data_IF_711822833643
#
_entry.id   IF_711822833643
#
_cell.length_a   1.000
_cell.length_b   1.000
_cell.length_c   1.000
_cell.angle_alpha   90.00
_cell.angle_beta   90.00
_cell.angle_gamma   90.00
#
_symmetry.space_group_name_H-M   'P 1'
#
loop_
_entity.id
_entity.type
_entity.pdbx_description
1 polymer ?
#
# COMPACT_ATOMS: atom_id res chain seq x y z
N UNK A 1 25.17 -13.20 -10.79
CA UNK A 1 24.50 -13.47 -9.92
C UNK A 1 23.54 -12.46 -9.25
N UNK A 2 22.14 -12.02 -10.24
CA UNK A 2 21.50 -11.31 -9.73
C UNK A 2 20.85 -11.82 -8.45
N UNK A 3 21.02 -10.73 -7.35
CA UNK A 3 20.95 -11.20 -5.90
C UNK A 3 18.75 -10.45 -5.82
N UNK A 4 17.97 -11.66 -4.93
CA UNK A 4 17.05 -11.04 -4.97
C UNK A 4 16.81 -10.14 -3.90
N UNK A 5 17.91 -9.75 -3.35
CA UNK A 5 17.96 -8.33 -2.36
C UNK A 5 17.46 -6.81 -3.44
N UNK A 6 17.41 -7.15 -4.77
CA UNK A 6 16.95 -6.25 -5.86
C UNK A 6 15.28 -6.05 -5.89
N UNK A 7 14.75 -6.97 -5.51
CA UNK A 7 13.10 -6.89 -5.18
C UNK A 7 13.23 -5.84 -4.48
N UNK A 8 12.72 -4.79 -5.07
CA UNK A 8 11.77 -4.05 -4.12
C UNK A 8 10.95 -4.08 -2.88
N UNK A 9 11.69 -4.69 -1.97
CA UNK A 9 9.97 -4.79 -1.06
C UNK A 9 9.53 -3.06 -0.15
N UNK A 10 8.55 -2.67 -1.08
CA UNK A 10 7.68 -1.30 -0.63
C UNK A 10 6.69 -1.48 0.54
N UNK A 11 6.48 -1.16 1.79
CA UNK A 11 5.71 -0.89 2.45
C UNK A 11 4.50 -0.58 2.11
N UNK A 12 3.31 -1.54 2.28
CA UNK A 12 2.41 -0.27 1.79
C UNK A 12 1.76 0.59 2.53
N UNK A 13 2.01 2.01 2.04
CA UNK A 13 1.44 3.15 2.40
C UNK A 13 0.47 3.07 3.34
N UNK A 14 -0.63 2.48 3.30
CA UNK A 14 -2.00 2.18 4.16
C UNK A 14 -1.71 1.73 5.16
N UNK A 15 -1.28 0.09 5.07
CA UNK A 15 -1.69 -0.73 6.36
C UNK A 15 -0.03 -1.15 6.34
N UNK A 16 1.16 -0.93 5.97
CA UNK A 16 2.25 -1.18 6.37
C UNK A 16 3.01 -2.55 6.16
N UNK A 17 1.70 -3.46 5.35
CA UNK A 17 2.33 -4.53 4.98
C UNK A 17 3.66 -5.27 3.86
N UNK A 18 4.44 -5.69 4.07
CA UNK A 18 5.37 -5.90 2.62
C UNK A 18 4.92 -6.23 1.42
N UNK A 19 4.82 -5.32 0.18
CA UNK A 19 3.95 -5.38 -0.67
C UNK A 19 4.51 -6.60 -1.75
N UNK A 20 3.98 -7.53 -1.95
CA UNK A 20 4.57 -8.91 -2.51
C UNK A 20 4.65 -8.23 -4.22
N UNK A 21 5.61 -8.74 -4.73
CA UNK A 21 6.05 -8.36 -6.05
C UNK A 21 5.12 -9.17 -6.90
N UNK A 22 4.35 -8.35 -7.96
CA UNK A 22 3.44 -8.99 -8.79
C UNK A 22 3.58 -8.39 -10.62
N UNK A 23 3.90 -9.42 -11.27
CA UNK A 23 3.98 -8.97 -13.03
C UNK A 23 3.50 -7.89 -13.14
N UNK A 24 2.46 -7.81 -12.98
CA UNK A 24 1.62 -7.00 -13.29
C UNK A 24 2.20 -5.63 -13.26
N UNK A 25 2.72 -5.45 -12.11
CA UNK A 25 3.39 -4.00 -11.61
C UNK A 25 4.93 -3.99 -12.24
N UNK A 26 5.69 -4.45 -13.09
CA UNK A 26 6.82 -4.35 -13.45
C UNK A 26 7.39 -2.85 -14.28
N UNK A 27 6.08 -2.54 -14.55
CA UNK A 27 6.03 -1.22 -15.43
C UNK A 27 5.47 0.04 -14.45
N UNK A 28 5.33 -0.08 -13.78
CA UNK A 28 4.28 0.78 -12.85
C UNK A 28 4.79 0.84 -11.76
N UNK A 29 6.25 -0.06 -11.38
CA UNK A 29 6.26 -0.86 -9.52
C UNK A 29 6.37 0.88 -8.86
N UNK A 30 7.51 1.86 -9.40
CA UNK A 30 7.39 3.21 -8.91
C UNK A 30 6.21 3.68 -8.23
N UNK A 31 5.03 3.81 -8.80
CA UNK A 31 4.02 4.49 -9.22
C UNK A 31 3.08 3.96 -8.12
N UNK A 32 3.34 2.03 -7.82
CA UNK A 32 2.74 1.41 -6.94
C UNK A 32 2.88 2.04 -5.43
N UNK A 33 2.03 2.58 -5.01
CA UNK A 33 1.71 2.97 -3.51
C UNK A 33 0.99 1.81 -2.25
N UNK A 34 0.94 1.08 -2.58
CA UNK A 34 -0.08 0.24 -1.85
C UNK A 34 -0.47 -1.04 -2.32
N UNK A 35 -0.43 -2.04 -1.35
CA UNK A 35 -0.75 -3.20 -1.75
C UNK A 35 -1.71 -3.80 -2.22
N UNK A 36 -3.00 -3.26 -2.06
CA UNK A 36 -4.28 -3.36 -2.94
C UNK A 36 -5.14 -2.69 -3.39
N UNK A 37 -5.73 -2.52 -4.50
CA UNK A 37 -6.64 -1.83 -4.46
C UNK A 37 -7.73 -1.06 -3.25
N UNK A 38 -8.54 -2.02 -2.54
CA UNK A 38 -9.06 -1.54 -1.35
C UNK A 38 -8.21 -0.17 -0.51
N UNK A 39 -6.68 -1.11 -0.44
CA UNK A 39 -5.28 -0.02 0.36
C UNK A 39 -5.30 1.75 -0.23
N UNK A 40 -5.32 1.17 -1.56
CA UNK A 40 -5.42 2.80 -2.46
C UNK A 40 -6.88 3.21 -2.26
N UNK A 41 -7.85 2.87 -2.23
CA UNK A 41 -9.39 3.56 -2.40
C UNK A 41 -9.81 3.79 -0.90
N UNK A 42 -9.44 3.28 0.17
CA UNK A 42 -9.48 3.47 1.43
C UNK A 42 -8.64 4.62 1.74
N UNK A 43 -7.54 5.20 1.36
CA UNK A 43 -6.44 6.04 1.39
C UNK A 43 -6.55 7.35 0.87
N UNK A 44 -7.84 7.05 -0.22
CA UNK A 44 -8.38 8.09 -0.89
C UNK A 44 -9.53 8.50 0.02
N UNK A 45 -10.34 7.78 0.25
CA UNK A 45 -11.21 8.18 1.32
C UNK A 45 -11.06 9.08 2.83
N UNK A 46 -9.83 8.63 3.27
CA UNK A 46 -9.06 9.19 4.67
C UNK A 46 -8.90 10.59 4.03
N UNK A 47 -8.76 10.87 3.05
CA UNK A 47 -8.52 12.22 2.76
C UNK A 47 -9.78 13.14 2.24
N UNK A 48 -10.61 12.90 1.85
CA UNK A 48 -12.20 13.02 1.36
C UNK A 48 -13.30 12.99 3.36
N UNK A 49 -12.55 12.29 4.64
CA UNK A 49 -13.31 11.75 5.10
C UNK A 49 -12.90 12.38 6.59
N UNK A 50 -12.17 13.28 6.71
CA UNK A 50 -12.02 13.79 8.45
C UNK A 50 -13.23 14.33 8.45
N UNK A 51 -14.50 13.49 8.92
CA UNK A 51 -15.60 14.22 10.04
C UNK A 51 -16.31 12.72 9.84
N UNK A 52 -15.98 12.35 11.65
CA UNK A 52 -16.55 11.23 12.14
C UNK A 52 -16.06 10.04 12.31
N UNK A 53 -15.00 9.84 13.49
CA UNK A 53 -15.63 9.85 14.96
C UNK A 53 -15.21 8.31 15.28
N UNK A 54 -14.20 8.77 16.67
CA UNK A 54 -14.07 7.90 17.08
C UNK A 54 -14.94 6.07 17.29
N UNK A 55 -14.64 5.35 17.85
CA UNK A 55 -14.96 4.54 19.20
C UNK A 55 -13.32 3.63 19.54
N UNK A 56 -12.70 4.31 20.24
CA UNK A 56 -12.12 3.54 21.35
C UNK A 56 -13.09 2.65 22.07
N UNK A 57 -12.86 1.61 22.35
CA UNK A 57 -13.29 0.46 23.20
C UNK A 57 -12.35 -0.56 24.25
N UNK A 58 -12.27 -0.66 24.78
CA UNK A 58 -11.69 -0.86 26.34
C UNK A 58 -11.43 -2.62 25.64
#
# INVERSE_FOLDING_TARGET
>A
MRRKADLPEKPCRHCGRPMVWRKAWARTWDEVLYCSDRCRTEAKHLRAGSVRGTTSSP
#
